data_IF_725395962598
#
_entry.id   IF_725395962598
#
_cell.length_a   1.000
_cell.length_b   1.000
_cell.length_c   1.000
_cell.angle_alpha   90.00
_cell.angle_beta   90.00
_cell.angle_gamma   90.00
#
_symmetry.space_group_name_H-M   'P 1'
#
loop_
_entity.id
_entity.type
_entity.pdbx_description
1 polymer ?
#
# COMPACT_ATOMS: atom_id res chain seq x y z
N UNK A 1 -46.32 70.23 -20.75
CA UNK A 1 -44.94 69.62 -20.48
C UNK A 1 -44.61 68.84 -19.51
N UNK A 2 -44.35 67.22 -19.93
CA UNK A 2 -44.42 66.34 -19.65
C UNK A 2 -43.14 65.98 -18.98
N UNK A 3 -42.24 65.73 -17.78
CA UNK A 3 -40.77 64.49 -18.09
C UNK A 3 -40.84 63.82 -17.46
N UNK A 4 -40.14 62.55 -17.91
CA UNK A 4 -40.28 61.31 -18.23
C UNK A 4 -39.06 61.14 -17.19
N UNK A 5 -39.11 60.86 -16.04
CA UNK A 5 -37.88 60.13 -15.51
C UNK A 5 -37.85 58.43 -15.92
N UNK A 6 -36.90 58.46 -16.50
CA UNK A 6 -36.29 56.93 -16.68
C UNK A 6 -35.08 56.53 -15.65
N UNK A 7 -35.73 55.56 -14.89
CA UNK A 7 -34.98 54.86 -13.54
C UNK A 7 -34.11 53.47 -14.13
N UNK A 8 -33.36 53.78 -13.92
CA UNK A 8 -31.79 52.90 -14.37
C UNK A 8 -31.92 52.39 -13.12
N UNK A 9 -32.21 50.53 -12.95
CA UNK A 9 -31.91 49.59 -12.39
C UNK A 9 -30.72 49.24 -12.48
N UNK A 10 -29.77 48.97 -11.43
CA UNK A 10 -28.06 48.76 -11.73
C UNK A 10 -28.59 46.99 -11.31
N UNK A 11 -28.25 46.19 -11.86
CA UNK A 11 -28.21 45.02 -11.22
C UNK A 11 -27.01 44.76 -11.04
N UNK A 12 -26.68 44.36 -9.73
CA UNK A 12 -25.13 44.50 -9.25
C UNK A 12 -24.94 42.52 -9.12
N UNK A 13 -24.64 42.21 -10.04
CA UNK A 13 -24.24 40.58 -10.16
C UNK A 13 -22.96 40.13 -9.05
N UNK A 14 -23.48 39.66 -7.67
CA UNK A 14 -22.33 39.37 -6.67
C UNK A 14 -22.38 37.74 -7.25
N UNK A 15 -20.72 37.72 -7.97
CA UNK A 15 -20.31 36.55 -8.08
C UNK A 15 -20.16 35.78 -6.55
N UNK A 16 -20.29 34.93 -5.47
CA UNK A 16 -19.98 34.37 -4.92
C UNK A 16 -19.42 33.24 -5.07
N UNK A 17 -17.95 33.24 -5.38
CA UNK A 17 -16.67 32.50 -5.43
C UNK A 17 -16.58 31.65 -4.30
N UNK A 18 -16.89 30.13 -4.67
CA UNK A 18 -16.90 29.30 -3.20
C UNK A 18 -15.73 28.93 -3.24
N UNK A 19 -14.94 29.46 -2.55
CA UNK A 19 -13.55 28.94 -2.16
C UNK A 19 -13.59 27.53 -1.61
N UNK A 20 -13.79 25.90 -1.62
CA UNK A 20 -13.66 25.15 -1.38
C UNK A 20 -12.22 24.86 -0.65
N UNK A 21 -12.45 25.08 0.66
CA UNK A 21 -11.26 24.85 1.35
C UNK A 21 -11.20 23.64 1.42
N UNK A 22 -9.77 23.08 0.19
CA UNK A 22 -8.92 21.65 0.10
C UNK A 22 -8.91 21.82 2.02
N UNK A 23 -9.04 20.49 2.56
CA UNK A 23 -8.82 20.43 3.39
C UNK A 23 -7.57 19.29 3.05
N UNK A 24 -6.49 19.69 3.93
CA UNK A 24 -5.01 19.44 3.43
C UNK A 24 -5.06 18.17 3.59
N UNK A 25 -4.46 17.31 1.92
CA UNK A 25 -4.29 16.19 1.35
C UNK A 25 -3.21 15.45 2.81
N UNK A 26 -3.20 13.57 2.89
CA UNK A 26 -3.09 13.21 3.62
C UNK A 26 -1.38 13.29 3.05
N UNK A 27 -0.18 13.13 4.45
CA UNK A 27 1.42 13.15 3.62
C UNK A 27 1.42 11.71 3.00
N UNK A 28 0.60 10.80 3.21
CA UNK A 28 0.91 9.75 3.16
C UNK A 28 -0.33 8.82 3.04
N UNK A 29 -1.55 9.21 1.69
CA UNK A 29 -2.62 8.27 1.74
C UNK A 29 -3.22 7.38 1.98
N UNK A 30 -3.80 6.25 2.26
CA UNK A 30 -4.23 5.04 1.82
C UNK A 30 -4.00 4.48 0.55
N UNK A 31 -3.74 3.44 0.17
CA UNK A 31 -3.69 2.77 -1.24
C UNK A 31 -4.33 1.11 -1.16
N UNK A 32 -4.21 0.31 -2.02
CA UNK A 32 -4.96 -0.92 -2.39
C UNK A 32 -3.97 -1.33 -3.29
N UNK A 33 -3.73 -2.41 -3.79
CA UNK A 33 -3.35 -3.46 -4.87
C UNK A 33 -4.38 -4.19 -4.48
N UNK A 34 -4.80 -4.58 -5.54
CA UNK A 34 -5.90 -6.00 -5.54
C UNK A 34 -5.67 -6.81 -6.61
N UNK A 35 -5.30 -8.27 -7.08
CA UNK A 35 -6.00 -9.15 -7.90
C UNK A 35 -7.10 -9.93 -7.62
N UNK A 36 -7.21 -10.84 -8.96
CA UNK A 36 -8.25 -11.95 -8.95
C UNK A 36 -7.79 -12.89 -9.30
N UNK A 37 -8.02 -13.76 -8.55
CA UNK A 37 -7.28 -15.39 -9.66
C UNK A 37 -8.33 -16.74 -9.80
N UNK A 38 -7.92 -17.84 -10.26
CA UNK A 38 -8.87 -18.85 -10.36
C UNK A 38 -10.25 -18.29 -11.00
N UNK A 39 -10.84 -17.76 -11.28
CA UNK A 39 -12.15 -17.20 -12.20
C UNK A 39 -12.11 -17.18 -13.62
N UNK A 40 -13.49 -16.75 -14.48
CA UNK A 40 -13.58 -17.15 -15.77
C UNK A 40 -13.88 -15.95 -16.19
N UNK A 41 -13.72 -15.66 -17.24
CA UNK A 41 -14.08 -14.50 -18.40
C UNK A 41 -15.19 -14.87 -18.63
N UNK A 42 -16.54 -14.58 -18.39
CA UNK A 42 -17.51 -14.35 -19.20
C UNK A 42 -18.06 -13.63 -20.10
N UNK A 43 -18.04 -14.11 -21.35
CA UNK A 43 -18.18 -13.27 -22.59
C UNK A 43 -19.60 -12.65 -22.97
N UNK A 44 -20.62 -12.75 -21.95
CA UNK A 44 -21.76 -12.59 -22.21
C UNK A 44 -22.20 -10.90 -23.01
N UNK A 45 -22.99 -10.33 -22.70
CA UNK A 45 -23.47 -9.17 -23.12
C UNK A 45 -22.93 -7.82 -22.52
N UNK A 46 -22.57 -8.41 -20.81
CA UNK A 46 -21.71 -7.59 -20.55
C UNK A 46 -20.68 -8.80 -19.73
N UNK A 47 -19.71 -8.48 -20.41
CA UNK A 47 -18.29 -9.03 -19.88
C UNK A 47 -17.93 -8.96 -18.35
N UNK A 48 -17.81 -10.00 -17.74
CA UNK A 48 -17.51 -10.21 -16.32
C UNK A 48 -16.33 -11.12 -16.11
N UNK A 49 -15.32 -11.18 -14.81
CA UNK A 49 -15.16 -11.75 -14.06
C UNK A 49 -15.91 -12.60 -13.10
N UNK A 50 -16.35 -14.25 -13.11
CA UNK A 50 -16.81 -14.78 -12.13
C UNK A 50 -16.16 -16.17 -11.58
N UNK A 51 -16.42 -15.82 -10.18
CA UNK A 51 -16.09 -17.26 -9.30
C UNK A 51 -14.26 -17.02 -9.23
N UNK A 52 -13.66 -15.67 -9.31
CA UNK A 52 -12.45 -15.86 -8.96
C UNK A 52 -12.35 -15.50 -7.30
N UNK A 53 -10.75 -15.34 -6.72
CA UNK A 53 -10.76 -15.45 -5.47
C UNK A 53 -9.79 -13.68 -5.57
N UNK A 54 -9.94 -12.98 -4.28
CA UNK A 54 -9.37 -11.87 -4.30
C UNK A 54 -8.15 -12.38 -3.21
N UNK A 55 -6.98 -11.58 -3.98
CA UNK A 55 -5.52 -11.29 -2.83
C UNK A 55 -5.79 -9.51 -2.78
N UNK A 56 -5.60 -9.24 -1.73
CA UNK A 56 -5.29 -7.32 -1.82
C UNK A 56 -4.56 -7.15 -0.60
N UNK A 57 -3.65 -6.36 -0.98
CA UNK A 57 -2.53 -5.55 -0.39
C UNK A 57 -3.26 -3.85 0.14
N UNK A 58 -3.51 -3.72 1.67
CA UNK A 58 -3.88 -2.32 2.00
C UNK A 58 -2.81 -1.61 3.09
N UNK A 59 -2.53 -0.72 2.28
CA UNK A 59 -1.20 -0.07 2.69
C UNK A 59 -1.03 1.65 2.74
N UNK A 60 -0.17 2.38 3.54
CA UNK A 60 0.02 3.68 3.44
C UNK A 60 0.99 4.08 2.20
N UNK A 61 0.96 4.94 1.58
CA UNK A 61 1.68 5.25 0.46
C UNK A 61 2.76 6.67 0.51
N UNK A 62 4.18 6.48 1.18
CA UNK A 62 4.34 7.48 1.10
C UNK A 62 4.81 8.06 0.19
N UNK A 63 5.17 9.46 -0.04
CA UNK A 63 5.57 10.09 -1.34
C UNK A 63 7.07 10.58 -0.98
N UNK A 64 8.15 10.04 -2.02
CA UNK A 64 9.54 10.43 -1.69
C UNK A 64 9.93 11.81 -1.34
N UNK A 65 9.83 12.74 -2.41
CA UNK A 65 9.47 14.38 -1.66
C UNK A 65 11.50 14.70 -1.94
N UNK A 66 12.08 14.07 -2.25
CA UNK A 66 13.45 14.33 -2.58
C UNK A 66 14.13 13.47 -1.70
N UNK A 67 13.43 13.17 -0.98
CA UNK A 67 14.31 12.25 0.32
C UNK A 67 14.95 10.77 -0.43
N UNK A 68 16.11 10.39 0.02
CA UNK A 68 16.98 9.26 0.13
C UNK A 68 16.38 8.58 1.11
N UNK A 69 14.95 7.64 0.42
CA UNK A 69 13.94 6.55 1.25
C UNK A 69 14.89 4.98 1.80
N UNK A 70 16.32 4.37 0.88
CA UNK A 70 16.21 3.54 1.83
C UNK A 70 17.91 3.77 1.78
N UNK A 71 18.67 5.23 1.90
CA UNK A 71 20.01 5.34 2.05
C UNK A 71 20.77 5.12 3.37
N UNK A 72 21.92 5.46 3.58
CA UNK A 72 22.29 5.08 4.75
C UNK A 72 23.37 3.82 4.19
N UNK A 73 24.46 3.62 5.10
CA UNK A 73 25.17 2.57 5.20
C UNK A 73 25.47 1.86 6.60
N UNK A 74 25.26 0.41 6.40
CA UNK A 74 25.47 -0.21 7.54
C UNK A 74 23.92 -0.48 8.08
N UNK A 75 24.20 0.39 9.56
CA UNK A 75 23.29 0.51 10.70
C UNK A 75 22.30 1.70 10.52
N UNK A 76 22.72 2.45 9.62
CA UNK A 76 22.13 4.05 9.01
C UNK A 76 20.89 3.34 7.93
N UNK A 77 21.12 2.10 7.19
CA UNK A 77 20.61 1.59 5.98
C UNK A 77 18.84 1.87 6.25
N UNK A 78 17.84 2.29 5.62
CA UNK A 78 16.71 2.23 5.27
C UNK A 78 15.92 2.67 7.01
N UNK A 79 16.77 4.46 7.70
CA UNK A 79 16.55 4.37 9.19
C UNK A 79 15.90 5.86 8.73
N UNK A 80 15.73 6.24 7.65
CA UNK A 80 14.43 7.30 6.58
C UNK A 80 13.29 6.87 6.93
N UNK A 81 12.92 5.44 6.92
CA UNK A 81 11.50 5.22 7.06
C UNK A 81 11.44 4.12 7.98
N UNK A 82 12.28 3.68 8.14
CA UNK A 82 12.15 2.64 9.92
C UNK A 82 13.17 2.94 10.34
N UNK A 83 13.30 4.47 11.73
CA UNK A 83 14.02 4.97 12.31
C UNK A 83 14.41 3.71 13.40
N UNK A 84 13.26 3.27 14.42
CA UNK A 84 13.30 3.11 15.85
C UNK A 84 12.18 1.30 15.85
N UNK A 85 12.19 0.59 14.69
CA UNK A 85 11.17 -0.37 14.68
C UNK A 85 12.84 -1.54 13.85
N UNK A 86 12.14 -2.77 14.77
CA UNK A 86 13.16 -4.11 14.31
C UNK A 86 13.00 -4.32 12.56
N UNK A 87 11.76 -4.10 12.21
CA UNK A 87 11.48 -4.09 10.72
C UNK A 87 10.48 -2.72 10.31
N UNK A 88 10.69 -2.86 8.82
CA UNK A 88 9.98 -1.98 8.63
C UNK A 88 8.14 -2.39 7.76
N UNK A 89 7.42 -1.79 8.31
CA UNK A 89 5.68 -1.95 7.75
C UNK A 89 5.78 -2.08 6.74
N UNK A 90 6.48 -1.73 5.76
CA UNK A 90 6.87 -1.70 4.10
C UNK A 90 5.36 -1.02 3.52
N UNK A 91 5.37 0.64 4.05
CA UNK A 91 4.35 1.65 4.00
C UNK A 91 4.48 2.65 4.92
N UNK A 92 3.23 3.84 5.38
CA UNK A 92 3.63 4.76 6.25
C UNK A 92 2.16 4.74 6.65
N UNK A 93 2.18 5.08 7.97
CA UNK A 93 0.99 5.39 9.22
C UNK A 93 0.46 3.35 9.58
N UNK A 94 -0.76 3.29 9.01
CA UNK A 94 -1.12 1.86 9.41
C UNK A 94 -0.10 0.87 9.36
N UNK A 95 0.03 -0.53 9.98
CA UNK A 95 1.00 -1.41 9.29
C UNK A 95 0.02 -1.84 7.87
N UNK A 96 1.30 -2.35 7.36
CA UNK A 96 0.72 -2.92 5.87
C UNK A 96 -0.10 -4.55 6.02
N UNK A 97 -1.19 -4.59 5.07
CA UNK A 97 -1.85 -5.79 5.50
C UNK A 97 -2.03 -6.51 3.82
N UNK A 98 -2.28 -7.89 4.02
CA UNK A 98 -2.49 -8.91 3.23
C UNK A 98 -3.67 -9.52 3.75
N UNK A 99 -4.74 -9.76 2.62
CA UNK A 99 -5.73 -10.41 2.26
C UNK A 99 -5.88 -11.51 1.37
N UNK A 100 -6.40 -12.39 1.42
CA UNK A 100 -6.17 -13.59 0.99
C UNK A 100 -7.60 -14.06 0.90
N UNK A 101 -8.60 -14.55 0.16
CA UNK A 101 -9.55 -15.16 0.05
C UNK A 101 -8.63 -17.28 -1.02
N UNK A 102 -7.46 -16.85 -1.25
CA UNK A 102 -6.48 -18.26 -1.83
C UNK A 102 -6.34 -18.85 -1.02
N UNK A 103 -5.30 -19.96 -0.50
CA UNK A 103 -4.34 -20.34 -0.10
C UNK A 103 -2.86 -20.31 -0.75
N UNK A 104 -2.10 -19.34 -0.51
CA UNK A 104 -0.85 -18.98 -1.36
C UNK A 104 0.43 -19.67 -0.90
N UNK A 105 1.53 -20.09 -1.20
CA UNK A 105 3.07 -21.03 -1.29
C UNK A 105 3.89 -19.65 -1.64
N UNK A 106 4.33 -18.91 -0.25
CA UNK A 106 5.38 -18.21 -0.75
C UNK A 106 7.32 -18.31 -0.05
N UNK A 107 8.00 -18.69 -0.67
CA UNK A 107 8.58 -19.45 0.11
C UNK A 107 9.03 -20.93 0.71
N UNK A 108 8.01 -21.62 -0.10
CA UNK A 108 7.28 -23.20 -0.04
C UNK A 108 6.33 -23.46 1.66
N UNK A 109 5.88 -21.97 1.87
CA UNK A 109 5.25 -22.25 3.07
C UNK A 109 4.05 -21.63 2.70
N UNK A 110 2.83 -22.89 3.01
CA UNK A 110 1.63 -22.41 2.72
C UNK A 110 0.87 -21.56 3.71
N UNK A 111 0.33 -20.66 3.47
CA UNK A 111 -0.87 -19.89 4.03
C UNK A 111 -2.07 -20.31 3.66
N UNK A 112 -2.86 -20.29 4.80
CA UNK A 112 -4.28 -20.06 4.78
C UNK A 112 -5.31 -19.03 4.16
N UNK A 113 -6.06 -19.15 3.57
CA UNK A 113 -7.02 -17.62 3.14
C UNK A 113 -7.54 -17.26 4.61
N UNK A 114 -7.16 -15.43 4.80
CA UNK A 114 -6.95 -14.82 5.94
C UNK A 114 -6.53 -13.44 5.69
N UNK A 115 -6.16 -12.72 6.59
CA UNK A 115 -5.73 -11.57 6.63
C UNK A 115 -4.45 -11.08 7.38
N UNK A 116 -3.42 -10.84 7.02
CA UNK A 116 -2.03 -10.80 7.47
C UNK A 116 -1.24 -9.73 7.60
N UNK A 117 0.01 -9.28 8.52
CA UNK A 117 0.48 -8.02 8.32
C UNK A 117 2.05 -8.12 7.56
N UNK A 118 2.09 -7.39 6.56
CA UNK A 118 3.47 -7.47 5.97
C UNK A 118 3.85 -6.42 6.54
N UNK A 119 5.55 -6.88 6.65
CA UNK A 119 6.77 -6.31 6.98
C UNK A 119 7.76 -6.00 5.87
N UNK A 120 8.89 -6.04 5.98
CA UNK A 120 9.96 -5.73 4.96
C UNK A 120 11.55 -5.85 6.66
N UNK A 121 12.22 -6.70 6.48
CA UNK A 121 13.14 -6.43 6.85
C UNK A 121 14.83 -6.24 6.12
N UNK A 122 15.11 -4.61 6.98
CA UNK A 122 15.49 -3.74 5.09
C UNK A 122 16.97 -4.15 5.70
N UNK A 123 17.98 -5.31 4.85
CA UNK A 123 19.24 -4.94 5.38
C UNK A 123 20.36 -4.32 3.57
N UNK A 124 20.93 -4.09 3.47
CA UNK A 124 22.14 -3.43 2.05
C UNK A 124 22.01 -5.04 1.01
N UNK A 125 21.25 -4.82 0.56
CA UNK A 125 20.45 -5.88 -0.76
C UNK A 125 20.56 -7.30 -0.49
N UNK A 126 19.58 -7.19 0.80
CA UNK A 126 19.07 -8.21 1.52
C UNK A 126 17.99 -8.13 2.06
N UNK A 127 16.93 -7.57 0.96
CA UNK A 127 15.43 -7.19 1.72
C UNK A 127 14.73 -8.97 2.41
N UNK A 128 13.93 -8.81 3.10
CA UNK A 128 13.11 -10.29 3.24
C UNK A 128 11.73 -9.73 3.85
N UNK A 129 10.93 -10.07 2.65
CA UNK A 129 9.68 -10.10 3.38
C UNK A 129 8.94 -10.81 4.28
N UNK A 130 8.19 -10.25 5.32
CA UNK A 130 7.32 -11.09 6.81
C UNK A 130 6.28 -10.75 6.82
N UNK A 131 5.44 -12.07 6.37
CA UNK A 131 3.92 -12.22 6.57
C UNK A 131 3.64 -12.54 8.04
N UNK A 132 3.09 -12.21 8.60
CA UNK A 132 2.67 -12.37 10.07
C UNK A 132 1.58 -12.26 10.23
N UNK A 133 1.22 -12.91 11.37
CA UNK A 133 -0.23 -13.30 12.23
C UNK A 133 -0.33 -12.64 12.95
N UNK A 134 0.24 -10.97 13.50
CA UNK A 134 -0.40 -9.64 13.52
C UNK A 134 -1.59 -9.38 13.16
N UNK A 135 -2.16 -8.82 14.12
CA UNK A 135 -3.31 -8.09 14.13
C UNK A 135 -2.72 -6.45 13.79
N UNK A 136 -3.34 -5.72 12.75
CA UNK A 136 -3.08 -4.68 13.09
C UNK A 136 -3.89 -3.77 13.55
N UNK A 137 -3.98 -2.76 14.25
CA UNK A 137 -4.79 -1.07 15.29
C UNK A 137 -4.88 -0.74 13.64
N UNK A 138 -6.28 -0.43 13.70
CA UNK A 138 -6.76 0.41 12.76
C UNK A 138 -6.50 1.89 12.97
N UNK A 139 -6.32 2.61 14.74
CA UNK A 139 -5.67 3.78 15.20
C UNK A 139 -4.64 2.94 16.00
N UNK A 140 -4.00 3.63 16.39
CA UNK A 140 -3.05 4.14 17.44
C UNK A 140 -3.38 3.79 18.75
N UNK A 141 -3.51 2.96 19.43
CA UNK A 141 -3.49 2.64 21.09
C UNK A 141 -2.39 2.15 21.81
N UNK A 142 -1.64 2.82 22.15
CA UNK A 142 -0.51 2.50 23.12
C UNK A 142 -1.03 1.25 24.12
N UNK A 143 -2.21 1.00 24.56
CA UNK A 143 -2.47 0.34 25.70
C UNK A 143 -3.03 -1.16 25.13
N UNK A 144 -2.97 -1.28 23.74
CA UNK A 144 -3.73 -2.34 22.71
C UNK A 144 -2.32 -3.07 22.75
N UNK A 145 -2.00 -3.64 23.55
CA UNK A 145 -0.67 -5.12 23.36
C UNK A 145 -0.89 -6.00 22.40
N UNK A 146 -2.18 -6.66 21.74
CA UNK A 146 -2.81 -7.74 21.33
C UNK A 146 -2.81 -7.30 20.03
N UNK A 147 -2.75 -6.08 19.28
CA UNK A 147 -2.61 -5.99 17.78
C UNK A 147 -1.06 -4.43 17.92
N UNK A 148 -0.89 -4.65 16.56
CA UNK A 148 -0.07 -3.62 16.53
C UNK A 148 -0.17 -2.17 15.45
N UNK A 149 0.40 -1.55 15.11
CA UNK A 149 0.68 -0.02 15.29
C UNK A 149 1.76 0.41 14.18
N UNK A 150 1.59 0.07 12.61
CA UNK A 150 2.93 0.24 11.93
C UNK A 150 3.40 -1.12 12.63
N UNK A 151 4.66 -0.65 12.70
CA UNK A 151 5.78 -2.07 13.02
C UNK A 151 6.54 -1.89 15.23
N UNK A 152 5.31 -1.18 15.80
CA UNK A 152 5.39 -0.59 17.10
C UNK A 152 5.03 -1.91 18.00
N UNK A 153 6.19 -2.72 18.48
CA UNK A 153 5.78 -3.75 19.45
C UNK A 153 6.05 -5.10 18.95
N UNK A 154 6.42 -4.89 17.04
CA UNK A 154 6.75 -6.28 16.53
C UNK A 154 7.80 -7.31 17.19
N UNK A 155 7.12 -8.65 17.27
CA UNK A 155 8.21 -9.92 17.77
C UNK A 155 7.92 -10.55 16.27
N UNK A 156 9.00 -11.21 16.14
CA UNK A 156 9.00 -12.67 15.29
C UNK A 156 8.28 -14.13 15.17
N UNK A 157 7.88 -14.18 16.59
CA UNK A 157 6.97 -14.96 17.39
C UNK A 157 5.65 -15.66 16.29
N UNK A 158 5.16 -14.39 15.90
CA UNK A 158 4.12 -14.78 14.81
C UNK A 158 4.09 -14.67 12.82
N UNK A 159 5.28 -14.75 12.92
CA UNK A 159 5.74 -14.20 11.26
C UNK A 159 5.38 -15.96 11.02
N UNK A 160 4.21 -15.68 9.77
CA UNK A 160 4.09 -17.18 8.94
C UNK A 160 4.87 -17.40 8.24
N UNK A 161 5.28 -17.04 7.18
CA UNK A 161 6.27 -16.23 6.17
C UNK A 161 7.54 -15.65 6.22
N UNK A 162 8.79 -15.49 6.02
CA UNK A 162 9.92 -15.09 5.48
C UNK A 162 10.30 -15.39 4.19
N UNK A 163 10.60 -14.26 3.60
CA UNK A 163 10.78 -14.73 2.37
C UNK A 163 11.72 -13.58 1.45
N UNK A 164 13.26 -13.90 0.96
CA UNK A 164 14.02 -13.19 0.39
C UNK A 164 13.22 -12.18 -0.70
N UNK A 165 13.44 -11.45 -1.16
CA UNK A 165 13.17 -10.54 -1.89
C UNK A 165 14.07 -10.11 -3.15
N UNK A 166 13.65 -10.56 -4.07
CA UNK A 166 14.52 -10.27 -5.33
C UNK A 166 14.84 -8.65 -5.47
N UNK A 167 15.89 -8.05 -5.21
CA UNK A 167 15.76 -6.35 -5.95
C UNK A 167 16.06 -6.18 -7.00
N UNK A 168 15.53 -5.04 -7.79
CA UNK A 168 15.75 -5.06 -9.13
C UNK A 168 15.98 -3.10 -9.33
N UNK A 169 16.75 -2.50 -10.29
CA UNK A 169 17.35 -1.11 -9.85
C UNK A 169 16.47 -0.73 -11.17
N UNK A 170 15.04 0.10 -11.12
CA UNK A 170 15.00 0.99 -11.73
C UNK A 170 15.24 1.93 -12.44
N UNK A 171 15.09 2.13 -13.84
CA UNK A 171 15.97 3.06 -14.44
C UNK A 171 15.13 4.53 -14.55
N UNK A 172 14.04 4.74 -13.30
CA UNK A 172 14.03 6.13 -12.90
C UNK A 172 12.95 5.93 -11.82
N UNK A 173 13.18 6.60 -11.10
CA UNK A 173 12.61 7.14 -10.14
C UNK A 173 10.49 6.89 -10.03
N UNK A 174 10.46 6.00 -8.81
CA UNK A 174 8.95 6.11 -8.84
C UNK A 174 8.37 7.12 -7.25
N UNK A 175 8.47 7.93 -7.60
CA UNK A 175 7.41 9.12 -6.31
C UNK A 175 7.13 8.96 -5.55
N UNK A 176 6.22 7.54 -5.98
CA UNK A 176 5.23 7.28 -4.43
C UNK A 176 5.29 5.99 -4.49
N UNK A 177 5.64 5.28 -3.26
CA UNK A 177 5.29 4.01 -3.11
C UNK A 177 4.38 2.81 -3.25
N UNK A 178 4.57 2.26 -4.13
CA UNK A 178 3.02 1.25 -4.66
C UNK A 178 3.43 -0.20 -4.14
N UNK A 179 2.91 -0.76 -3.91
CA UNK A 179 2.45 -2.49 -4.23
C UNK A 179 1.99 -2.85 -5.44
N UNK A 180 1.66 -4.29 -6.09
CA UNK A 180 1.28 -4.41 -7.30
C UNK A 180 1.79 -6.03 -7.16
N UNK A 181 0.59 -6.58 -7.75
CA UNK A 181 0.91 -7.78 -8.43
C UNK A 181 1.22 -7.62 -9.91
N UNK A 182 2.77 -8.66 -9.89
CA UNK A 182 3.13 -8.84 -11.57
C UNK A 182 3.47 -10.04 -11.47
N UNK A 183 3.51 -10.53 -13.10
CA UNK A 183 3.68 -11.93 -13.93
C UNK A 183 2.82 -12.68 -13.54
N UNK A 184 1.28 -12.23 -13.36
CA UNK A 184 0.18 -12.99 -12.32
C UNK A 184 -0.43 -14.01 -13.88
N UNK A 185 -0.78 -15.56 -13.09
CA UNK A 185 -1.31 -16.37 -13.45
C UNK A 185 -2.25 -17.01 -12.98
N UNK A 186 -3.57 -17.66 -13.09
CA UNK A 186 -4.45 -18.40 -12.40
C UNK A 186 -3.19 -19.66 -11.55
N UNK A 187 -2.11 -19.76 -11.87
CA UNK A 187 -1.36 -20.45 -10.77
C UNK A 187 -0.61 -19.95 -9.59
N UNK A 188 -0.74 -18.57 -10.05
CA UNK A 188 0.54 -17.40 -8.73
C UNK A 188 1.15 -16.28 -9.80
N UNK A 189 1.55 -15.63 -8.70
CA UNK A 189 2.37 -14.49 -9.73
C UNK A 189 3.67 -13.87 -8.95
N UNK A 190 3.84 -12.69 -8.78
CA UNK A 190 4.80 -12.18 -7.58
C UNK A 190 4.06 -10.59 -7.05
N UNK A 191 4.46 -10.48 -5.50
CA UNK A 191 3.88 -9.50 -5.08
C UNK A 191 5.49 -8.59 -4.93
N UNK A 192 5.36 -7.08 -5.87
CA UNK A 192 6.20 -6.21 -5.58
C UNK A 192 5.80 -5.15 -5.02
N UNK A 193 6.97 -4.51 -4.51
CA UNK A 193 6.50 -3.35 -3.37
C UNK A 193 7.87 -2.46 -4.64
N UNK A 194 7.14 -0.96 -5.45
CA UNK A 194 8.21 -0.33 -6.14
C UNK A 194 7.96 1.24 -5.35
N UNK A 195 9.25 1.96 -4.88
CA UNK A 195 9.47 2.76 -4.65
C UNK A 195 10.79 3.28 -4.94
N UNK A 196 10.72 4.79 -4.95
CA UNK A 196 12.40 5.19 -5.27
C UNK A 196 13.16 4.58 -7.03
N UNK A 197 14.25 4.03 -6.96
CA UNK A 197 14.74 3.18 -7.97
C UNK A 197 14.90 1.77 -7.33
N UNK A 198 14.21 1.45 -6.65
CA UNK A 198 13.67 -0.22 -6.17
C UNK A 198 12.70 -0.39 -6.06
N UNK A 199 13.02 -1.98 -7.43
CA UNK A 199 11.60 -2.97 -7.35
C UNK A 199 11.97 -3.98 -5.81
N UNK A 200 11.36 -4.33 -5.82
CA UNK A 200 11.25 -5.39 -4.13
C UNK A 200 10.30 -6.20 -4.53
N UNK A 201 10.25 -7.71 -4.96
CA UNK A 201 9.45 -8.61 -5.31
C UNK A 201 9.87 -10.20 -4.84
N UNK A 202 8.61 -10.86 -4.22
CA UNK A 202 8.41 -12.16 -4.43
C UNK A 202 7.40 -12.90 -4.53
N UNK A 203 7.86 -14.03 -5.40
CA UNK A 203 6.86 -14.78 -5.92
C UNK A 203 6.18 -15.45 -5.19
N UNK A 204 4.89 -15.82 -5.69
CA UNK A 204 4.03 -16.56 -4.84
C UNK A 204 3.19 -17.61 -5.74
N UNK A 205 2.80 -19.11 -5.39
CA UNK A 205 1.44 -19.70 -6.06
C UNK A 205 0.50 -19.57 -5.50
N UNK A 206 -0.82 -20.18 -6.01
CA UNK A 206 -1.94 -20.43 -4.87
C UNK A 206 -1.86 -22.03 -5.25
N UNK A 207 -2.33 -22.28 -4.37
CA UNK A 207 -2.88 -23.98 -4.26
C UNK A 207 -4.28 -24.00 -4.72
#
# INVERSE_FOLDING_TARGET
MMRTLTATAAVTLAMVTLVFAQGGRPASPAGTAATEIGGKYDNAVEPSYKGGKWIEITYGRPIKRGRDVFGGIGEKYGKAVNPDAPVWRAGANNTTQLKTEAPLVINGKTMAPGTYTLFIDLKPEAWTLIVSNWKAQTRYDPKNMAEIFGAYGYTPDKDVVRAPMKLETLPHAVEQLTWEFVDMTNAGGSLAMVWDKTMASVPFKVQ
#
